data_IF_805176668464
#
_entry.id   IF_805176668464
#
_cell.length_a   1.000
_cell.length_b   1.000
_cell.length_c   1.000
_cell.angle_alpha   90.00
_cell.angle_beta   90.00
_cell.angle_gamma   90.00
#
_symmetry.space_group_name_H-M   'P 1'
#
loop_
_entity.id
_entity.type
_entity.pdbx_description
1 polymer ?
#
# COMPACT_ATOMS: atom_id res chain seq x y z
N UNK A 1 1.14 2.75 4.02
CA UNK A 1 0.25 3.70 3.49
C UNK A 1 0.23 4.95 3.55
N UNK A 2 -0.17 5.89 2.97
CA UNK A 2 -0.42 7.56 3.14
C UNK A 2 -0.69 7.54 5.15
N UNK A 3 0.41 8.83 5.43
CA UNK A 3 0.47 8.97 6.50
C UNK A 3 0.91 7.87 7.42
N UNK A 4 1.63 6.33 6.92
CA UNK A 4 2.27 5.60 7.44
C UNK A 4 3.66 5.78 7.84
N UNK A 5 3.62 5.39 9.36
CA UNK A 5 4.88 5.15 9.89
C UNK A 5 5.39 4.25 9.82
N UNK A 6 6.76 4.10 10.26
CA UNK A 6 7.26 2.53 10.37
C UNK A 6 7.06 1.73 11.32
N UNK A 7 6.88 2.19 12.86
CA UNK A 7 6.40 2.26 14.16
C UNK A 7 4.74 1.76 13.75
N UNK A 8 4.41 1.62 13.02
CA UNK A 8 2.56 0.97 12.76
C UNK A 8 2.96 -0.21 12.50
N UNK A 9 4.32 -1.09 12.17
CA UNK A 9 4.75 -2.10 11.81
C UNK A 9 4.82 -2.95 12.95
N UNK A 10 5.24 -2.21 14.55
CA UNK A 10 6.28 -2.56 16.00
C UNK A 10 5.17 -4.45 16.45
N UNK A 11 4.02 -3.95 16.36
CA UNK A 11 2.65 -5.14 16.57
C UNK A 11 2.84 -6.65 16.08
N UNK A 12 3.66 -6.69 15.03
CA UNK A 12 4.20 -7.94 14.36
C UNK A 12 5.43 -8.49 15.07
N UNK A 13 5.90 -7.69 15.60
CA UNK A 13 7.12 -8.65 16.42
C UNK A 13 7.80 -9.42 16.06
N UNK A 14 8.03 -9.53 14.66
CA UNK A 14 8.66 -10.42 13.38
C UNK A 14 10.41 -9.87 13.71
N UNK A 15 11.29 -11.08 13.82
CA UNK A 15 12.45 -10.55 14.25
C UNK A 15 13.10 -10.17 12.80
N UNK A 16 12.65 -10.60 11.44
CA UNK A 16 13.29 -9.97 10.66
C UNK A 16 12.56 -8.89 9.46
N UNK A 17 11.70 -8.31 10.26
CA UNK A 17 10.70 -7.55 9.73
C UNK A 17 11.70 -5.93 9.66
N UNK A 18 11.57 -5.48 8.35
CA UNK A 18 12.66 -4.26 8.18
C UNK A 18 10.81 -3.03 7.46
N UNK A 19 10.64 -2.59 8.73
CA UNK A 19 9.66 -1.42 7.97
C UNK A 19 10.38 0.05 7.16
N UNK A 20 9.79 -0.02 5.92
CA UNK A 20 10.49 1.01 5.37
C UNK A 20 9.31 2.09 5.43
N UNK A 21 10.62 3.74 4.85
CA UNK A 21 9.59 4.82 5.87
C UNK A 21 9.77 5.27 3.94
N UNK A 22 8.32 5.17 3.69
CA UNK A 22 7.96 6.20 2.22
C UNK A 22 8.12 7.30 1.85
N UNK A 23 8.71 7.71 2.65
CA UNK A 23 8.84 8.86 2.50
C UNK A 23 10.23 9.30 2.36
N UNK A 24 11.38 8.58 2.55
CA UNK A 24 12.55 8.37 2.68
C UNK A 24 13.26 8.60 0.59
N UNK A 25 12.71 8.53 0.13
CA UNK A 25 12.58 8.86 -1.30
C UNK A 25 12.21 10.38 -1.92
N UNK A 26 13.09 10.93 -2.36
CA UNK A 26 12.67 11.63 -3.60
C UNK A 26 12.57 11.13 -5.01
N UNK A 27 11.08 10.76 -5.40
CA UNK A 27 10.42 10.75 -6.67
C UNK A 27 9.28 11.20 -7.18
N UNK A 28 8.99 11.27 -8.53
CA UNK A 28 8.26 12.17 -9.20
C UNK A 28 6.84 11.23 -9.82
N UNK A 29 7.01 9.89 -10.04
CA UNK A 29 6.65 8.42 -10.13
C UNK A 29 6.68 7.59 -9.07
N UNK A 30 5.40 6.26 -9.37
CA UNK A 30 5.51 5.30 -8.73
C UNK A 30 6.79 4.29 -9.37
N UNK A 31 6.95 4.10 -10.49
CA UNK A 31 7.98 3.46 -11.17
C UNK A 31 9.63 4.04 -10.49
N UNK A 32 9.71 5.37 -10.25
CA UNK A 32 10.95 6.24 -9.61
C UNK A 32 11.11 5.46 -8.34
N UNK A 33 9.81 5.44 -7.40
CA UNK A 33 10.50 5.33 -6.37
C UNK A 33 10.31 4.00 -6.05
N UNK A 34 10.44 3.01 -7.07
CA UNK A 34 10.51 0.93 -6.99
C UNK A 34 11.89 0.98 -7.68
N UNK A 35 12.35 1.83 -8.49
CA UNK A 35 13.36 1.58 -8.61
C UNK A 35 14.41 2.04 -8.01
N UNK A 36 14.28 3.39 -6.94
CA UNK A 36 15.12 3.82 -6.11
C UNK A 36 15.24 2.66 -4.75
N UNK A 37 13.84 1.94 -4.42
CA UNK A 37 13.89 1.63 -3.52
C UNK A 37 14.46 -0.07 -3.58
N UNK A 38 14.26 -0.69 -5.00
CA UNK A 38 14.84 -1.80 -5.61
C UNK A 38 16.38 -1.41 -5.59
N UNK A 39 16.49 -0.53 -6.05
CA UNK A 39 18.28 0.17 -5.67
C UNK A 39 19.38 -0.40 -4.42
N UNK A 40 18.19 0.30 -3.54
CA UNK A 40 18.69 0.24 -2.34
C UNK A 40 18.82 -1.54 -1.29
N UNK A 41 17.88 -2.62 -2.16
CA UNK A 41 18.07 -3.49 -1.70
C UNK A 41 19.29 -4.26 -2.58
N UNK A 42 19.87 -4.12 -3.35
CA UNK A 42 21.06 -4.29 -4.14
C UNK A 42 22.25 -4.08 -3.72
N UNK A 43 22.15 -3.18 -2.12
CA UNK A 43 23.16 -3.38 -1.31
C UNK A 43 22.68 -4.12 -0.56
N UNK A 44 21.98 -4.44 -0.11
CA UNK A 44 21.42 -5.49 1.50
C UNK A 44 21.94 -6.83 1.20
N UNK A 45 22.79 -7.65 1.73
CA UNK A 45 23.51 -8.85 1.73
C UNK A 45 22.43 -9.91 2.33
N UNK A 46 21.78 -10.75 0.90
CA UNK A 46 20.44 -11.50 1.25
C UNK A 46 21.17 -13.03 1.14
N UNK A 47 21.89 -13.26 1.68
CA UNK A 47 23.04 -14.71 2.15
C UNK A 47 22.63 -15.66 1.88
N UNK A 48 21.09 -15.84 1.98
CA UNK A 48 20.36 -17.17 1.65
C UNK A 48 18.86 -17.14 1.06
N UNK A 49 18.51 -16.02 1.10
CA UNK A 49 16.73 -16.18 0.03
C UNK A 49 16.43 -14.97 -0.24
N UNK A 50 15.90 -14.62 -1.23
CA UNK A 50 15.04 -13.52 -1.16
C UNK A 50 13.98 -12.75 -0.54
N UNK A 51 13.82 -11.47 -0.13
CA UNK A 51 13.01 -11.41 1.05
C UNK A 51 11.40 -11.10 0.56
N UNK A 52 10.46 -10.99 1.14
CA UNK A 52 9.48 -11.08 1.35
C UNK A 52 8.81 -9.40 1.03
N UNK A 53 8.28 -9.07 0.23
CA UNK A 53 7.65 -7.66 -0.24
C UNK A 53 6.14 -7.57 0.80
N UNK A 54 5.90 -6.99 1.62
CA UNK A 54 4.69 -6.18 1.84
C UNK A 54 4.09 -4.99 1.83
N UNK A 55 3.32 -4.84 1.32
CA UNK A 55 2.59 -3.45 1.08
C UNK A 55 1.08 -2.89 1.41
N UNK A 56 1.03 -1.78 2.33
CA UNK A 56 -0.48 -1.56 2.45
C UNK A 56 -1.03 -0.40 2.10
N UNK A 57 -1.96 -0.46 1.34
CA UNK A 57 -2.99 0.65 0.54
C UNK A 57 -2.08 1.43 -0.57
N UNK A 58 -1.36 2.87 -0.41
CA UNK A 58 -0.11 3.44 -1.07
C UNK A 58 0.98 2.03 -1.31
N UNK A 59 1.47 1.94 0.15
CA UNK A 59 2.31 0.95 0.06
C UNK A 59 2.49 -0.28 -0.29
N UNK A 60 1.28 -0.89 -0.62
CA UNK A 60 1.11 -1.89 -1.68
C UNK A 60 0.86 -1.68 -3.24
N UNK A 61 0.52 -0.23 -3.69
CA UNK A 61 0.64 0.20 -5.00
C UNK A 61 2.16 0.41 -5.23
N UNK A 62 3.16 0.94 -4.12
CA UNK A 62 4.70 0.92 -4.94
C UNK A 62 5.33 -0.32 -4.64
N UNK A 63 4.66 -1.47 -3.54
CA UNK A 63 4.89 -2.39 -4.00
C UNK A 63 4.69 -3.11 -5.20
N UNK A 64 3.94 -3.28 -5.63
CA UNK A 64 3.63 -3.64 -7.24
C UNK A 64 4.38 -3.42 -8.05
N UNK A 65 4.71 -1.66 -7.94
CA UNK A 65 5.55 -1.12 -9.16
C UNK A 65 7.74 -1.83 -9.10
N UNK A 66 7.59 -2.46 -7.77
CA UNK A 66 8.91 -2.67 -7.31
C UNK A 66 9.09 -4.69 -7.77
N UNK A 67 7.49 -4.92 -7.52
CA UNK A 67 8.05 -6.33 -7.85
C UNK A 67 7.82 -6.52 -9.15
N UNK A 68 7.24 -5.58 -10.35
CA UNK A 68 6.90 -5.44 -11.95
C UNK A 68 8.59 -4.81 -12.37
N UNK A 69 9.66 -4.06 -11.53
CA UNK A 69 10.77 -3.75 -12.17
C UNK A 69 11.91 -4.66 -11.74
N UNK A 70 11.41 -5.25 -10.11
CA UNK A 70 12.29 -6.81 -10.38
C UNK A 70 12.18 -8.02 -10.10
N UNK A 71 11.24 -8.40 -10.49
CA UNK A 71 10.69 -9.46 -10.10
C UNK A 71 11.32 -10.41 -9.29
N UNK A 72 12.40 -10.65 -9.95
CA UNK A 72 13.70 -11.77 -9.34
C UNK A 72 14.39 -11.18 -8.22
N UNK A 73 14.00 -10.67 -7.46
CA UNK A 73 14.36 -9.87 -6.14
C UNK A 73 13.73 -10.06 -5.48
N UNK A 74 12.21 -10.98 -5.60
CA UNK A 74 11.14 -11.22 -4.09
C UNK A 74 11.27 -12.72 -4.33
N UNK A 75 11.12 -13.11 -3.36
CA UNK A 75 10.42 -14.21 -2.95
C UNK A 75 9.25 -14.49 -3.08
N UNK A 76 8.49 -14.08 -2.29
CA UNK A 76 6.91 -13.75 -2.05
C UNK A 76 6.27 -12.41 -2.26
N UNK A 77 5.21 -12.04 -2.30
CA UNK A 77 4.76 -10.97 -2.03
C UNK A 77 3.03 -10.93 -0.80
N UNK A 78 3.00 -9.65 -0.05
CA UNK A 78 2.16 -9.50 0.73
C UNK A 78 1.26 -8.44 0.10
N UNK A 79 0.10 -7.91 -0.64
CA UNK A 79 -0.68 -7.05 -0.58
C UNK A 79 -1.71 -6.39 -0.15
N UNK A 80 -2.15 -5.52 0.63
CA UNK A 80 -2.39 -5.46 1.85
C UNK A 80 -3.71 -4.03 1.55
N UNK A 81 -5.50 -4.48 0.79
CA UNK A 81 -6.12 -3.10 0.71
C UNK A 81 -5.46 -2.09 -0.56
N UNK A 82 -5.28 -3.03 -1.62
CA UNK A 82 -4.42 -1.93 -2.13
C UNK A 82 -5.03 -2.06 -3.62
N UNK A 83 -4.58 -0.90 -4.65
CA UNK A 83 -5.39 -0.65 -5.82
C UNK A 83 -4.84 -1.60 -6.97
N UNK A 84 -5.20 -2.02 -7.85
CA UNK A 84 -3.70 -2.63 -8.95
C UNK A 84 -3.85 -1.46 -10.19
N UNK A 85 -4.49 -0.63 -10.07
CA UNK A 85 -4.68 1.02 -11.26
C UNK A 85 -6.27 0.99 -11.89
N UNK A 86 -5.78 2.34 -12.22
CA UNK A 86 -7.08 2.64 -12.87
C UNK A 86 -7.16 2.54 -14.22
N UNK A 87 -8.01 1.89 -15.20
CA UNK A 87 -8.21 1.99 -16.46
C UNK A 87 -8.57 2.42 -16.96
N UNK A 88 -10.17 3.21 -16.69
CA UNK A 88 -11.28 4.45 -16.84
C UNK A 88 -10.47 5.85 -16.98
N UNK A 89 -10.40 6.88 -17.78
CA UNK A 89 -9.96 7.61 -18.27
C UNK A 89 -10.68 9.05 -17.14
N UNK A 90 -12.12 8.84 -16.99
CA UNK A 90 -13.14 10.12 -16.37
C UNK A 90 -13.09 9.51 -14.91
N UNK A 91 -12.21 8.32 -14.74
CA UNK A 91 -12.01 8.24 -12.77
C UNK A 91 -10.56 8.57 -12.69
N UNK A 92 -9.63 8.23 -13.84
CA UNK A 92 -8.32 9.30 -13.73
C UNK A 92 -8.83 10.95 -13.27
N UNK A 93 -9.30 11.75 -14.13
CA UNK A 93 -9.25 12.56 -13.96
C UNK A 93 -10.10 13.17 -12.53
N UNK A 94 -11.28 12.58 -12.38
CA UNK A 94 -11.82 12.76 -11.26
C UNK A 94 -10.94 11.98 -9.64
N UNK A 95 -10.44 11.12 -9.86
CA UNK A 95 -9.58 11.12 -8.78
C UNK A 95 -8.08 11.57 -8.78
N UNK A 96 -7.52 12.55 -10.44
CA UNK A 96 -6.75 13.13 -9.97
C UNK A 96 -7.02 14.84 -9.32
N UNK A 97 -8.72 14.88 -9.61
CA UNK A 97 -8.40 15.98 -8.71
C UNK A 97 -9.28 15.94 -7.46
N UNK A 98 -9.26 15.05 -7.19
CA UNK A 98 -9.91 14.95 -5.60
C UNK A 98 -8.13 15.00 -4.70
N UNK A 99 -7.17 14.08 -5.61
CA UNK A 99 -5.99 14.15 -4.66
C UNK A 99 -4.95 15.47 -4.72
N UNK A 100 -5.46 16.04 -5.85
CA UNK A 100 -5.15 17.40 -5.68
C UNK A 100 -5.76 18.29 -4.59
N UNK A 101 -6.87 18.51 -4.61
CA UNK A 101 -7.47 19.10 -3.22
C UNK A 101 -7.13 18.33 -2.01
N UNK A 102 -7.39 17.39 -1.29
CA UNK A 102 -5.96 16.63 -0.40
C UNK A 102 -4.73 17.25 -0.04
N UNK A 103 -3.75 17.09 -1.15
CA UNK A 103 -2.50 17.75 -1.72
C UNK A 103 -2.89 19.46 -0.95
N UNK A 104 -3.70 20.22 -1.22
CA UNK A 104 -3.45 21.40 -0.86
C UNK A 104 -4.15 21.39 0.71
N UNK A 105 -5.14 20.80 1.05
CA UNK A 105 -5.71 20.58 2.56
C UNK A 105 -4.57 20.19 3.34
N UNK A 106 -3.70 19.34 3.35
CA UNK A 106 -2.59 19.06 3.90
C UNK A 106 -1.20 20.43 4.13
N UNK A 107 -1.68 20.96 3.04
CA UNK A 107 -0.72 22.36 3.25
C UNK A 107 -1.21 23.47 4.07
N UNK A 108 -2.42 23.58 4.18
CA UNK A 108 -3.52 24.54 4.17
C UNK A 108 -4.08 24.19 5.84
N UNK A 109 -4.56 23.54 6.19
CA UNK A 109 -5.72 22.97 7.18
C UNK A 109 -5.12 23.31 8.50
N UNK A 110 -5.47 22.99 9.48
CA UNK A 110 -5.34 22.66 10.71
C UNK A 110 -5.47 20.84 11.38
N UNK A 111 -4.43 20.55 11.65
CA UNK A 111 -3.72 19.04 11.96
C UNK A 111 -4.61 18.46 11.95
N UNK A 112 -5.43 18.91 13.01
CA UNK A 112 -6.34 17.75 13.88
C UNK A 112 -7.94 17.43 12.94
N UNK A 113 -8.40 18.66 12.52
CA UNK A 113 -9.26 18.57 11.82
C UNK A 113 -9.28 17.67 10.87
N UNK A 114 -8.10 18.22 9.86
CA UNK A 114 -7.46 17.69 8.92
C UNK A 114 -7.13 16.19 8.97
N UNK A 115 -7.16 15.54 9.54
CA UNK A 115 -6.85 13.90 10.22
C UNK A 115 -8.27 13.63 10.32
N UNK A 116 -9.17 14.36 11.15
CA UNK A 116 -10.39 13.72 11.24
C UNK A 116 -11.25 13.37 9.95
N UNK A 117 -11.45 14.83 9.37
CA UNK A 117 -11.75 14.61 7.87
C UNK A 117 -11.30 13.43 6.89
N UNK A 118 -9.62 13.73 7.24
CA UNK A 118 -8.84 12.19 6.41
C UNK A 118 -9.40 10.96 6.85
N UNK A 119 -9.78 10.44 8.02
CA UNK A 119 -10.18 9.38 8.64
C UNK A 119 -11.59 8.87 8.48
N UNK A 120 -12.55 10.06 7.89
CA UNK A 120 -14.04 10.14 7.35
C UNK A 120 -14.25 10.01 6.06
N UNK A 121 -13.40 9.42 5.42
CA UNK A 121 -13.08 9.30 3.84
C UNK A 121 -13.96 7.75 3.89
N UNK A 122 -14.62 7.64 2.23
CA UNK A 122 -15.39 6.23 2.54
C UNK A 122 -14.81 5.11 2.20
N UNK A 123 -13.52 5.21 1.87
CA UNK A 123 -12.61 4.12 1.97
C UNK A 123 -12.21 3.46 3.64
N UNK A 124 -12.40 4.40 4.75
CA UNK A 124 -12.55 4.13 6.17
C UNK A 124 -13.90 3.63 6.80
N UNK A 125 -15.11 3.80 5.90
CA UNK A 125 -16.51 4.02 6.80
C UNK A 125 -16.67 2.71 7.09
N UNK A 126 -15.56 1.24 7.14
CA UNK A 126 -15.53 -0.15 7.24
C UNK A 126 -15.14 -0.27 8.56
N UNK A 127 -13.96 1.00 8.93
CA UNK A 127 -13.18 0.64 10.04
C UNK A 127 -13.52 0.76 11.62
N UNK A 128 -12.86 -0.11 11.65
CA UNK A 128 -12.85 -0.19 13.75
C UNK A 128 -11.73 0.25 14.64
N UNK A 129 -10.53 0.96 13.42
CA UNK A 129 -9.59 1.39 14.07
C UNK A 129 -9.12 2.99 13.11
N UNK A 130 -8.48 3.21 13.66
CA UNK A 130 -7.91 4.69 13.73
C UNK A 130 -6.20 5.03 14.26
N UNK A 131 -5.42 5.42 13.57
CA UNK A 131 -4.53 5.78 13.83
C UNK A 131 -4.05 7.02 14.35
N UNK A 132 -3.61 7.98 15.50
CA UNK A 132 -3.21 9.01 16.11
C UNK A 132 -2.19 9.03 15.18
N UNK A 133 -2.51 10.60 14.21
CA UNK A 133 -1.22 10.98 13.94
C UNK A 133 -1.12 12.51 14.20
N UNK A 134 0.52 12.70 14.91
CA UNK A 134 0.78 13.86 15.22
C UNK A 134 1.46 14.71 14.46
N UNK A 135 1.24 15.87 14.53
CA UNK A 135 1.70 16.70 13.16
C UNK A 135 3.39 16.52 12.54
N UNK A 136 3.89 16.49 14.18
CA UNK A 136 5.65 16.92 14.48
C UNK A 136 6.19 15.49 14.14
N UNK A 137 5.56 14.56 13.45
CA UNK A 137 5.77 12.88 13.09
C UNK A 137 5.91 13.52 11.21
N UNK A 138 5.15 14.50 10.70
CA UNK A 138 5.82 14.81 9.53
C UNK A 138 5.93 16.10 8.43
N UNK A 139 6.28 15.88 7.25
CA UNK A 139 6.98 17.39 6.64
C UNK A 139 5.42 17.40 5.71
N UNK A 140 4.66 18.32 5.96
CA UNK A 140 3.44 18.74 5.06
C UNK A 140 3.27 19.16 4.00
N UNK A 141 4.63 19.28 3.28
CA UNK A 141 4.83 19.68 1.87
C UNK A 141 5.04 18.39 0.78
N UNK A 142 5.75 17.60 2.14
CA UNK A 142 6.27 16.10 1.36
C UNK A 142 4.99 15.14 1.36
N UNK A 143 3.76 15.01 2.33
CA UNK A 143 2.67 14.29 2.23
C UNK A 143 1.69 14.56 0.91
N UNK A 144 1.80 16.37 1.18
CA UNK A 144 0.90 16.97 -0.31
C UNK A 144 2.09 16.54 -1.70
N UNK A 145 3.26 16.39 -1.91
CA UNK A 145 3.94 16.05 -2.92
C UNK A 145 3.55 14.21 -3.19
N UNK A 146 3.65 13.73 -1.80
CA UNK A 146 3.44 11.95 -2.06
C UNK A 146 1.67 12.33 -2.79
N UNK A 147 1.00 12.79 -2.49
CA UNK A 147 -1.00 12.60 -3.23
C UNK A 147 -0.83 12.93 -4.49
N UNK A 148 0.31 14.22 -4.53
CA UNK A 148 0.54 14.48 -6.50
C UNK A 148 1.44 13.39 -6.74
N UNK A 149 2.48 12.83 -6.80
CA UNK A 149 3.10 12.05 -7.24
C UNK A 149 2.77 10.44 -7.27
N UNK A 150 1.66 9.97 -6.05
CA UNK A 150 1.40 9.23 -5.91
C UNK A 150 0.01 9.07 -6.26
N UNK A 151 -0.58 9.59 -6.55
CA UNK A 151 -1.76 9.60 -6.91
C UNK A 151 -2.08 8.62 -7.51
N UNK A 152 -3.68 7.57 -7.34
CA UNK A 152 -3.90 6.79 -8.27
C UNK A 152 -4.17 6.67 -9.77
N UNK A 153 -4.75 8.07 -9.80
CA UNK A 153 -4.88 8.63 -11.50
C UNK A 153 -3.61 8.59 -12.28
N UNK A 154 -2.29 8.31 -11.53
CA UNK A 154 -1.11 8.14 -12.20
C UNK A 154 -0.48 6.65 -12.13
N UNK A 155 -1.09 5.60 -11.73
CA UNK A 155 -0.98 4.60 -11.67
C UNK A 155 -1.79 3.98 -12.98
N UNK A 156 -0.84 3.44 -13.93
CA UNK A 156 -1.94 2.72 -14.91
C UNK A 156 -2.26 1.63 -14.38
N UNK A 157 -3.23 0.66 -14.82
CA UNK A 157 -3.83 -0.65 -15.17
C UNK A 157 -2.95 -1.67 -14.83
N UNK A 158 -2.53 -2.39 -13.63
CA UNK A 158 -1.33 -3.58 -13.68
C UNK A 158 -1.69 -4.52 -13.33
N UNK A 159 -3.17 -5.08 -13.99
CA UNK A 159 -3.91 -6.18 -13.75
C UNK A 159 -3.17 -7.19 -14.88
N UNK A 160 -2.47 -6.64 -15.89
CA UNK A 160 -1.63 -7.63 -17.05
C UNK A 160 -0.37 -7.97 -16.30
N UNK A 161 0.25 -7.16 -15.76
CA UNK A 161 1.74 -7.36 -15.39
C UNK A 161 1.37 -8.17 -14.00
N UNK A 162 0.63 -7.80 -13.07
CA UNK A 162 -0.08 -8.65 -11.91
C UNK A 162 -0.02 -10.13 -12.41
N UNK A 163 -1.28 -10.59 -13.12
CA UNK A 163 -1.23 -11.38 -13.56
C UNK A 163 -0.33 -12.47 -13.67
N UNK A 164 1.11 -11.92 -14.73
CA UNK A 164 2.28 -12.43 -14.99
C UNK A 164 3.42 -12.86 -13.91
N UNK A 165 3.54 -12.38 -12.50
CA UNK A 165 4.19 -12.28 -11.65
C UNK A 165 4.37 -13.64 -11.59
N UNK A 166 5.98 -14.34 -11.47
CA UNK A 166 6.24 -15.28 -11.33
C UNK A 166 6.37 -15.54 -9.86
N UNK A 167 6.48 -14.30 -8.81
CA UNK A 167 6.23 -15.16 -7.37
C UNK A 167 5.37 -15.44 -7.15
N UNK A 168 4.64 -16.14 -5.96
CA UNK A 168 3.76 -15.91 -5.00
C UNK A 168 3.00 -14.49 -4.57
N UNK A 169 1.47 -14.30 -4.76
CA UNK A 169 1.56 -13.12 -4.25
C UNK A 169 0.52 -13.75 -3.36
N UNK A 170 0.12 -13.18 -2.14
CA UNK A 170 -0.85 -13.20 -1.19
C UNK A 170 -1.77 -11.71 -1.13
N UNK A 171 -2.84 -11.39 -1.83
CA UNK A 171 -3.54 -10.45 -1.93
C UNK A 171 -4.51 -10.53 -0.90
N UNK A 172 -4.99 -9.42 0.15
CA UNK A 172 -5.84 -9.34 1.39
C UNK A 172 -6.06 -7.90 0.94
N UNK A 173 -7.68 -8.22 1.45
CA UNK A 173 -8.43 -7.39 1.39
C UNK A 173 -9.35 -7.65 2.73
N UNK A 174 -10.42 -6.42 3.25
CA UNK A 174 -11.02 -6.80 4.19
C UNK A 174 -12.75 -6.62 4.17
N UNK A 175 -13.14 -7.68 4.76
CA UNK A 175 -14.63 -7.68 4.53
C UNK A 175 -15.86 -6.47 4.60
N UNK A 176 -15.33 -5.46 5.06
CA UNK A 176 -16.44 -4.31 5.11
C UNK A 176 -15.69 -3.50 3.67
N UNK A 177 -14.11 -4.00 3.49
CA UNK A 177 -13.82 -2.75 2.54
C UNK A 177 -14.26 -3.63 1.27
N UNK A 178 -15.30 -3.12 1.02
CA UNK A 178 -16.40 -3.78 -0.48
C UNK A 178 -15.71 -3.59 -1.60
N UNK A 179 -15.34 -1.89 -1.55
CA UNK A 179 -14.03 -1.30 -3.36
C UNK A 179 -13.29 -2.42 -3.19
N UNK A 180 -12.62 -2.57 -2.54
CA UNK A 180 -11.18 -3.43 -2.41
C UNK A 180 -11.25 -4.74 -2.46
N UNK A 181 -12.18 -5.36 -1.91
CA UNK A 181 -12.81 -6.74 -2.14
C UNK A 181 -13.49 -7.20 -3.78
N UNK A 182 -14.36 -5.83 -4.23
CA UNK A 182 -14.67 -6.44 -5.71
C UNK A 182 -13.62 -6.24 -6.56
N UNK A 183 -12.53 -5.12 -6.38
CA UNK A 183 -11.31 -5.02 -7.07
C UNK A 183 -10.52 -6.45 -7.13
N UNK A 184 -9.90 -6.84 -6.19
CA UNK A 184 -9.50 -8.17 -5.69
C UNK A 184 -9.66 -9.34 -6.53
N UNK A 185 -11.56 -9.49 -6.44
CA UNK A 185 -12.01 -10.47 -6.89
C UNK A 185 -11.67 -10.96 -8.55
N UNK A 186 -11.67 -9.78 -9.34
CA UNK A 186 -11.33 -9.90 -10.54
C UNK A 186 -9.74 -10.16 -10.77
N UNK A 187 -8.76 -9.96 -10.25
CA UNK A 187 -7.43 -10.47 -10.32
C UNK A 187 -6.98 -11.96 -10.52
N UNK A 188 -6.50 -11.94 -11.44
CA UNK A 188 -5.74 -13.50 -11.90
C UNK A 188 -4.30 -13.18 -11.90
N UNK A 189 -3.79 -14.46 -11.41
CA UNK A 189 -2.09 -14.85 -10.73
C UNK A 189 -1.50 -16.13 -11.68
N UNK A 190 -0.11 -16.21 -12.04
CA UNK A 190 0.47 -17.04 -13.02
C UNK A 190 0.65 -18.11 -11.96
N UNK A 191 1.38 -17.86 -10.27
CA UNK A 191 2.24 -18.70 -9.71
C UNK A 191 0.74 -19.51 -8.82
N UNK A 192 0.71 -20.64 -8.63
CA UNK A 192 -0.37 -21.29 -8.19
C UNK A 192 -0.41 -21.46 -7.02
N UNK A 193 0.23 -20.60 -5.73
CA UNK A 193 0.35 -20.54 -4.66
C UNK A 193 -0.06 -18.81 -3.92
N UNK A 194 -0.17 -18.38 -5.48
CA UNK A 194 -1.16 -17.22 -5.24
C UNK A 194 -2.78 -17.48 -5.16
N UNK A 195 -3.04 -16.14 -4.35
CA UNK A 195 -4.35 -16.11 -3.94
C UNK A 195 -4.86 -15.16 -3.07
N UNK A 196 -6.32 -14.69 -3.50
CA UNK A 196 -7.19 -13.20 -3.05
C UNK A 196 -7.53 -13.85 -1.30
N UNK A 197 -7.47 -13.30 -0.23
CA UNK A 197 -8.07 -13.85 0.69
C UNK A 197 -8.67 -12.52 1.23
N UNK A 198 -10.40 -12.46 1.76
CA UNK A 198 -11.02 -11.60 2.67
C UNK A 198 -11.24 -11.75 3.97
N UNK A 199 -10.50 -10.99 4.59
CA UNK A 199 -10.62 -11.13 5.93
C UNK A 199 -11.76 -10.22 6.87
N UNK A 200 -12.71 -11.27 6.91
CA UNK A 200 -14.02 -11.02 7.57
C UNK A 200 -14.29 -10.19 8.68
N UNK A 201 -15.18 -9.28 8.87
CA UNK A 201 -15.08 -8.32 10.04
C UNK A 201 -13.84 -7.31 10.17
N UNK A 202 -12.65 -6.91 9.38
CA UNK A 202 -12.30 -6.13 9.23
C UNK A 202 -12.43 -5.23 7.77
N UNK A 203 -12.26 -4.02 8.42
CA UNK A 203 -12.43 -2.71 7.12
C UNK A 203 -10.99 -2.29 5.80
N UNK A 204 -10.58 -1.33 5.80
CA UNK A 204 -9.02 -0.99 4.86
C UNK A 204 -7.76 -1.35 5.84
N UNK A 205 -7.98 -1.01 7.05
CA UNK A 205 -6.83 -1.55 8.16
C UNK A 205 -6.70 -2.81 8.53
N UNK A 206 -7.02 -3.67 8.03
CA UNK A 206 -7.07 -5.35 8.28
C UNK A 206 -5.83 -5.60 9.27
N UNK A 207 -4.13 -5.10 8.89
CA UNK A 207 -3.27 -5.64 10.07
C UNK A 207 -2.99 -4.87 11.29
N UNK A 208 -4.37 -4.11 11.73
CA UNK A 208 -4.34 -3.77 13.37
C UNK A 208 -5.74 -3.70 13.40
N UNK A 209 -6.76 -4.08 12.83
CA UNK A 209 -7.99 -4.18 13.29
C UNK A 209 -7.84 -5.66 13.59
N UNK A 210 -7.26 -6.59 12.62
CA UNK A 210 -7.22 -8.04 12.74
C UNK A 210 -6.09 -8.65 12.86
N UNK A 211 -5.29 -8.24 13.73
CA UNK A 211 -3.56 -8.17 13.92
C UNK A 211 -3.22 -10.01 14.07
N UNK A 212 -4.28 -10.29 14.92
CA UNK A 212 -4.04 -12.28 15.32
C UNK A 212 -4.67 -12.75 13.74
N UNK A 213 -5.18 -12.61 13.20
CA UNK A 213 -6.00 -13.00 12.23
C UNK A 213 -4.89 -12.75 11.13
N UNK A 214 -4.72 -11.55 10.40
CA UNK A 214 -3.55 -11.33 9.60
C UNK A 214 -2.32 -12.44 9.99
N UNK A 215 -1.40 -11.82 11.11
CA UNK A 215 -0.04 -12.45 11.43
C UNK A 215 -0.35 -13.94 11.01
N UNK A 216 -1.35 -15.15 11.53
CA UNK A 216 -1.60 -16.16 11.14
C UNK A 216 -1.73 -16.41 9.56
N UNK A 217 -2.63 -15.15 8.92
CA UNK A 217 -2.15 -15.47 7.55
C UNK A 217 -0.98 -15.78 6.90
N UNK A 218 -0.61 -14.56 7.13
CA UNK A 218 1.13 -14.15 7.11
C UNK A 218 2.19 -15.32 6.83
N UNK A 219 1.87 -16.01 7.92
CA UNK A 219 3.01 -16.89 8.72
C UNK A 219 2.55 -18.19 7.99
N UNK A 220 1.29 -18.62 6.99
CA UNK A 220 1.00 -19.74 6.63
C UNK A 220 1.08 -19.53 5.00
N UNK A 221 1.53 -18.29 4.60
CA UNK A 221 1.53 -18.27 2.99
C UNK A 221 3.37 -18.04 3.05
#
# INVERSE_FOLDING_TARGET
GFLGLQSDWDFLAWKSLIAVDLYAFSWRTLSEWAEQFNRLLDGIDHRSEPPILMGYSLGGRLALHALIDKPAQWKAAVIISSHPGLGDLDERKEREKRDQEWAQRFKKEEWDSLIQAWNAQPIFAGDSFSFERRECCYERSLLAQTLHNGSLAKQRDLRGEIASLPMPILWVTGGRDLRCSELASGLTFAHPCSRWVSVQGAGHRIPWEQPIVFNQLVQKF
#
